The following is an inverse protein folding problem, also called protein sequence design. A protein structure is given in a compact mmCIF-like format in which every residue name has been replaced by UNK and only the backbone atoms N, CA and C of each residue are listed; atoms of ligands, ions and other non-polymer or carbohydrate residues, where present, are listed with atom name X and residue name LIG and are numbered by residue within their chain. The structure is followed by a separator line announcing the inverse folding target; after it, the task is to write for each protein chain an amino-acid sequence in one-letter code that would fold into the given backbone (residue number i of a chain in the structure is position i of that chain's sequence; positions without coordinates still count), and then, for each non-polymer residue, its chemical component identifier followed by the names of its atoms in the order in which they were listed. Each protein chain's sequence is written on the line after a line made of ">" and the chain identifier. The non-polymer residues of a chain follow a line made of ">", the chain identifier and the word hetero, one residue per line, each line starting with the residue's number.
data_IF_466643788729
#
_entry.id   IF_466643788729
#
_cell.length_a   1.000
_cell.length_b   1.000
_cell.length_c   1.000
_cell.angle_alpha   90.00
_cell.angle_beta   90.00
_cell.angle_gamma   90.00
#
_symmetry.space_group_name_H-M   'P 1'
#
loop_
_entity.id
_entity.type
_entity.pdbx_description
1 polymer ?
#
# COMPACT_ATOMS: atom_id res chain seq x y z
N UNK A 1 -40.60 -40.93 57.04
CA UNK A 1 -40.48 -39.56 57.95
C UNK A 1 -39.04 -39.49 57.37
N UNK A 2 -39.82 -38.19 56.00
CA UNK A 2 -39.14 -36.98 56.43
C UNK A 2 -37.79 -36.18 56.48
N UNK A 3 -38.02 -35.83 55.39
CA UNK A 3 -37.79 -34.36 54.75
C UNK A 3 -37.23 -33.63 53.62
N UNK A 4 -37.93 -33.60 52.34
CA UNK A 4 -36.96 -32.76 51.42
C UNK A 4 -37.13 -31.43 52.24
N UNK A 5 -35.53 -30.91 51.40
CA UNK A 5 -35.25 -29.31 51.41
C UNK A 5 -34.96 -29.43 49.91
N UNK A 6 -35.70 -28.39 49.41
CA UNK A 6 -35.74 -27.51 48.44
C UNK A 6 -34.44 -26.31 48.40
N UNK A 7 -33.50 -26.51 47.51
CA UNK A 7 -32.77 -25.42 46.79
C UNK A 7 -33.34 -24.78 45.98
N UNK A 8 -33.26 -23.43 46.16
CA UNK A 8 -33.95 -22.88 45.20
C UNK A 8 -33.51 -22.51 43.37
N UNK A 9 -33.99 -22.62 42.46
CA UNK A 9 -33.18 -21.92 41.67
C UNK A 9 -33.69 -20.49 41.46
N UNK A 10 -32.35 -19.90 41.95
CA UNK A 10 -32.80 -18.20 41.94
C UNK A 10 -31.94 -17.77 40.41
N UNK A 11 -32.62 -17.77 39.21
CA UNK A 11 -32.88 -16.47 38.64
C UNK A 11 -31.46 -16.03 37.73
N UNK A 12 -31.32 -15.94 36.84
CA UNK A 12 -30.67 -14.95 35.87
C UNK A 12 -31.59 -14.32 35.14
N UNK A 13 -32.07 -13.05 35.46
CA UNK A 13 -32.71 -12.19 34.01
C UNK A 13 -31.87 -10.53 34.45
N UNK A 14 -31.04 -10.47 33.59
CA UNK A 14 -30.46 -9.00 33.02
C UNK A 14 -30.28 -9.20 32.23
N UNK A 15 -30.26 -10.63 30.94
CA UNK A 15 -30.12 -10.30 29.19
C UNK A 15 -31.60 -10.32 28.39
N UNK A 16 -32.33 -10.62 28.94
CA UNK A 16 -33.91 -10.16 27.96
C UNK A 16 -34.03 -8.57 27.63
N UNK A 17 -33.78 -7.52 28.51
CA UNK A 17 -33.71 -6.39 28.44
C UNK A 17 -33.62 -5.49 27.30
N UNK A 18 -32.17 -6.61 27.19
CA UNK A 18 -31.10 -5.06 26.57
C UNK A 18 -30.86 -5.17 24.89
N UNK A 19 -31.49 -6.71 24.59
CA UNK A 19 -31.88 -7.37 23.42
C UNK A 19 -33.36 -6.51 22.98
N UNK A 20 -33.93 -6.45 23.72
CA UNK A 20 -35.23 -5.44 23.18
C UNK A 20 -35.04 -3.88 23.27
N UNK A 21 -34.24 -3.39 23.22
CA UNK A 21 -34.10 -2.15 23.04
C UNK A 21 -33.08 -1.89 22.50
N UNK A 22 -32.00 -2.54 21.97
CA UNK A 22 -31.22 -2.12 20.74
C UNK A 22 -32.16 -2.81 19.47
N UNK A 23 -33.28 -3.31 19.30
CA UNK A 23 -33.79 -3.42 18.01
C UNK A 23 -34.98 -2.48 17.86
N UNK A 24 -35.16 -1.68 19.47
CA UNK A 24 -36.53 -0.45 19.41
C UNK A 24 -35.76 0.82 18.69
N UNK A 25 -34.24 0.59 18.89
CA UNK A 25 -33.21 1.98 19.28
C UNK A 25 -32.93 2.07 17.60
N UNK A 26 -32.98 1.01 16.85
CA UNK A 26 -32.65 0.86 15.05
C UNK A 26 -33.78 1.26 14.64
N UNK A 27 -35.30 1.03 14.69
CA UNK A 27 -36.19 1.69 14.14
C UNK A 27 -36.98 3.04 14.39
N UNK A 28 -35.55 4.02 15.11
CA UNK A 28 -36.60 5.17 15.41
C UNK A 28 -35.57 6.71 14.50
N UNK A 29 -34.82 6.15 13.51
CA UNK A 29 -33.73 6.97 12.67
C UNK A 29 -34.26 6.25 10.93
N UNK A 30 -34.71 5.93 10.61
CA UNK A 30 -35.07 5.25 9.36
C UNK A 30 -36.22 5.93 8.94
N UNK A 31 -36.79 6.94 9.46
CA UNK A 31 -38.03 7.16 8.68
C UNK A 31 -38.03 8.39 7.70
N UNK A 32 -37.04 9.27 7.79
CA UNK A 32 -36.71 9.89 6.51
C UNK A 32 -35.92 9.70 5.02
N UNK A 33 -36.09 8.56 3.91
CA UNK A 33 -35.95 8.52 2.51
C UNK A 33 -36.66 7.16 2.48
N UNK A 34 -37.67 7.76 1.30
CA UNK A 34 -38.53 6.66 0.30
C UNK A 34 -36.87 5.97 -0.37
N UNK A 35 -36.21 4.94 0.62
CA UNK A 35 -35.51 3.73 -0.30
C UNK A 35 -35.75 3.63 -1.31
N UNK A 36 -35.27 3.95 -2.82
CA UNK A 36 -35.50 3.43 -3.97
C UNK A 36 -35.29 2.03 -3.97
N UNK A 37 -36.02 1.15 -4.54
CA UNK A 37 -36.04 -0.03 -4.71
C UNK A 37 -35.49 -0.38 -6.11
N UNK A 38 -34.36 -1.30 -6.33
CA UNK A 38 -33.65 -1.69 -7.70
C UNK A 38 -34.28 -2.96 -7.99
N UNK A 39 -34.21 -3.72 -7.07
CA UNK A 39 -34.81 -4.97 -7.49
C UNK A 39 -36.05 -5.52 -6.41
N UNK A 40 -36.76 -6.29 -7.04
CA UNK A 40 -37.57 -6.78 -5.97
C UNK A 40 -38.02 -8.41 -6.72
N UNK A 41 -38.34 -9.17 -6.01
CA UNK A 41 -39.08 -10.88 -5.61
C UNK A 41 -39.88 -11.12 -5.18
N UNK A 42 -40.54 -12.08 -4.75
CA UNK A 42 -41.19 -12.11 -4.05
C UNK A 42 -40.86 -12.50 -2.32
N UNK A 43 -39.41 -12.82 -2.16
CA UNK A 43 -38.39 -13.30 -0.94
C UNK A 43 -37.24 -12.00 -0.44
N UNK A 44 -37.35 -11.28 -1.37
CA UNK A 44 -36.04 -10.15 -0.86
C UNK A 44 -36.67 -8.91 -2.24
N UNK A 45 -36.02 -7.61 -1.48
CA UNK A 45 -35.95 -6.68 -2.65
C UNK A 45 -34.02 -6.16 -1.85
N UNK A 46 -33.64 -5.55 -3.13
CA UNK A 46 -32.60 -5.13 -3.36
C UNK A 46 -32.99 -3.35 -3.57
N UNK A 47 -32.39 -2.59 -2.32
CA UNK A 47 -32.74 -1.27 -2.31
C UNK A 47 -31.17 -0.34 -2.17
N UNK A 48 -31.72 1.08 -2.33
CA UNK A 48 -30.99 2.09 -2.61
C UNK A 48 -30.00 1.52 -0.98
N UNK A 49 -30.36 1.35 0.62
CA UNK A 49 -29.55 1.38 1.78
C UNK A 49 -28.74 -0.09 1.30
N UNK A 50 -29.56 -1.35 0.99
CA UNK A 50 -28.44 -2.08 0.72
C UNK A 50 -27.04 -1.99 -0.21
N UNK A 51 -27.76 -1.09 -1.53
CA UNK A 51 -26.11 -0.93 -2.11
C UNK A 51 -25.16 0.08 -1.15
N UNK A 52 -25.88 1.12 -0.23
CA UNK A 52 -24.43 1.89 -0.28
C UNK A 52 -24.13 0.94 0.89
N UNK A 53 -24.56 0.25 1.82
CA UNK A 53 -23.80 -0.27 2.65
C UNK A 53 -22.78 -1.76 2.42
N UNK A 54 -23.65 -2.16 1.03
CA UNK A 54 -22.37 -2.75 0.16
C UNK A 54 -20.85 -2.15 -0.11
N UNK A 55 -21.26 -1.07 -1.07
CA UNK A 55 -20.32 -0.14 -1.35
C UNK A 55 -19.37 0.28 -0.27
N UNK A 56 -19.80 0.48 0.65
CA UNK A 56 -19.17 0.67 2.09
C UNK A 56 -17.95 -0.37 2.62
N UNK A 57 -18.86 -1.37 2.29
CA UNK A 57 -18.46 -2.34 3.60
C UNK A 57 -17.42 -3.75 2.10
N UNK A 58 -17.88 -3.60 0.98
CA UNK A 58 -16.92 -4.39 0.20
C UNK A 58 -15.61 -4.23 -0.34
N UNK A 59 -15.27 -5.31 -0.30
CA UNK A 59 -13.31 -5.15 -0.58
C UNK A 59 -12.90 -4.41 -1.63
N UNK A 60 -12.25 -4.24 -1.76
CA UNK A 60 -11.66 -2.83 -2.84
C UNK A 60 -12.02 -3.40 -4.50
N UNK A 61 -12.18 -4.54 -4.38
CA UNK A 61 -12.54 -5.35 -6.05
C UNK A 61 -13.57 -5.22 -6.24
N UNK A 62 -14.54 -5.35 -5.47
CA UNK A 62 -16.17 -4.95 -5.32
C UNK A 62 -16.90 -3.63 -6.21
N UNK A 63 -17.39 -4.43 -7.26
CA UNK A 63 -17.97 -3.21 -8.30
C UNK A 63 -16.65 -2.78 -9.01
N UNK A 64 -15.87 -3.18 -9.91
CA UNK A 64 -14.63 -2.96 -10.67
C UNK A 64 -15.47 -2.42 -11.93
N UNK A 65 -14.99 -1.57 -12.26
CA UNK A 65 -16.11 -0.80 -13.64
C UNK A 65 -15.58 0.80 -13.74
N UNK A 66 -14.97 0.98 -14.91
CA UNK A 66 -14.43 2.65 -15.49
C UNK A 66 -15.05 3.72 -15.56
N UNK A 67 -16.38 3.24 -14.53
CA UNK A 67 -17.21 4.59 -13.96
C UNK A 67 -18.18 4.01 -13.45
N UNK A 68 -18.76 5.20 -12.87
CA UNK A 68 -19.77 5.51 -11.63
C UNK A 68 -20.99 4.61 -11.81
N UNK A 69 -21.81 4.47 -13.48
CA UNK A 69 -22.32 3.70 -13.63
C UNK A 69 -22.52 2.13 -13.55
N UNK A 70 -20.99 1.38 -14.14
CA UNK A 70 -20.69 -0.15 -14.24
C UNK A 70 -20.26 -0.19 -12.48
N UNK A 71 -20.03 0.55 -11.87
CA UNK A 71 -20.02 0.14 -10.80
C UNK A 71 -20.78 -0.08 -9.94
N UNK A 72 -22.03 0.89 -10.11
CA UNK A 72 -23.45 0.72 -9.13
C UNK A 72 -23.87 -0.33 -9.66
N UNK A 73 -23.81 -0.58 -11.48
CA UNK A 73 -24.62 -1.75 -11.68
C UNK A 73 -24.22 -3.15 -11.39
N UNK A 74 -22.62 -3.68 -11.01
CA UNK A 74 -22.19 -4.45 -10.56
C UNK A 74 -22.48 -4.66 -9.03
N UNK A 75 -22.53 -3.80 -8.26
CA UNK A 75 -22.74 -3.82 -7.01
C UNK A 75 -24.40 -4.08 -6.64
N UNK A 76 -25.43 -3.92 -7.61
CA UNK A 76 -26.51 -4.12 -7.21
C UNK A 76 -26.57 -5.79 -8.18
N UNK A 77 -26.05 -6.09 -9.09
CA UNK A 77 -26.10 -7.75 -9.67
C UNK A 77 -25.62 -8.59 -8.38
N UNK A 78 -24.42 -8.20 -7.75
CA UNK A 78 -23.46 -8.50 -6.52
C UNK A 78 -25.09 -8.78 -5.41
N UNK A 79 -25.28 -7.81 -5.05
CA UNK A 79 -26.55 -7.96 -4.24
C UNK A 79 -27.40 -8.77 -4.26
N UNK A 80 -28.08 -8.72 -5.21
CA UNK A 80 -29.32 -9.94 -5.95
C UNK A 80 -28.45 -11.24 -5.24
N UNK A 81 -26.99 -11.33 -6.23
CA UNK A 81 -26.83 -12.61 -5.76
C UNK A 81 -26.59 -13.24 -4.83
N UNK A 82 -26.21 -12.32 -3.89
CA UNK A 82 -25.95 -12.76 -2.38
C UNK A 82 -27.27 -12.76 -1.47
N UNK A 83 -28.07 -11.79 -1.69
CA UNK A 83 -29.71 -12.34 -1.09
C UNK A 83 -30.37 -13.61 -1.60
N UNK A 84 -29.94 -13.96 -3.07
CA UNK A 84 -30.69 -14.80 -3.34
C UNK A 84 -29.79 -16.37 -3.17
N UNK A 85 -28.59 -16.42 -2.89
CA UNK A 85 -27.88 -17.73 -2.46
C UNK A 85 -27.96 -17.81 -1.33
N UNK A 86 -27.80 -16.43 -0.60
CA UNK A 86 -28.44 -16.83 1.19
C UNK A 86 -30.05 -17.17 1.36
N UNK A 87 -30.93 -17.06 0.42
CA UNK A 87 -32.36 -17.36 0.35
C UNK A 87 -32.25 -18.76 0.47
N UNK A 88 -32.06 -19.31 -0.54
CA UNK A 88 -31.32 -20.77 -1.14
C UNK A 88 -30.80 -21.08 0.15
N UNK A 89 -29.45 -21.40 0.74
CA UNK A 89 -28.66 -21.62 1.68
C UNK A 89 -29.67 -21.57 3.31
N UNK A 90 -30.67 -20.67 3.36
CA UNK A 90 -31.73 -20.99 4.64
C UNK A 90 -32.72 -22.00 4.62
N UNK A 91 -32.60 -22.69 3.53
CA UNK A 91 -33.39 -23.85 3.75
C UNK A 91 -32.75 -25.05 3.77
N UNK A 92 -31.74 -24.98 3.53
CA UNK A 92 -30.82 -25.93 3.71
C UNK A 92 -29.92 -26.76 5.40
N UNK A 93 -30.63 -25.79 6.32
CA UNK A 93 -30.42 -26.05 7.94
C UNK A 93 -29.06 -25.82 7.84
N UNK A 94 -27.95 -25.16 7.27
CA UNK A 94 -26.54 -25.18 7.05
C UNK A 94 -25.94 -24.83 8.38
N UNK A 95 -27.00 -24.18 9.05
CA UNK A 95 -26.40 -23.17 10.74
C UNK A 95 -27.48 -23.68 11.86
N UNK A 96 -27.20 -24.07 13.06
CA UNK A 96 -28.02 -24.18 14.01
C UNK A 96 -28.31 -22.64 14.45
N UNK A 97 -29.74 -21.85 14.95
CA UNK A 97 -30.07 -21.15 15.85
C UNK A 97 -28.85 -20.29 16.83
N UNK A 98 -27.93 -21.47 17.90
CA UNK A 98 -27.03 -20.67 18.41
C UNK A 98 -26.33 -20.07 17.58
N UNK A 99 -25.71 -20.67 16.22
CA UNK A 99 -24.31 -20.31 15.23
C UNK A 99 -25.15 -19.10 14.79
N UNK A 100 -26.23 -18.90 14.17
CA UNK A 100 -26.53 -17.32 13.37
C UNK A 100 -26.85 -16.76 14.69
N UNK A 101 -27.07 -16.55 15.28
CA UNK A 101 -27.06 -15.90 16.44
C UNK A 101 -26.25 -15.05 17.08
N UNK A 102 -24.62 -16.24 16.94
CA UNK A 102 -23.23 -15.58 17.45
C UNK A 102 -22.71 -14.96 16.25
N UNK A 103 -23.06 -15.57 14.76
CA UNK A 103 -22.31 -14.63 13.95
C UNK A 103 -22.97 -13.54 13.60
N UNK A 104 -24.30 -13.09 14.37
CA UNK A 104 -24.84 -11.82 13.47
C UNK A 104 -24.08 -10.79 15.10
N UNK A 105 -24.27 -11.41 16.10
CA UNK A 105 -23.52 -10.55 17.11
C UNK A 105 -21.86 -10.53 17.08
N UNK A 106 -21.13 -11.40 16.58
CA UNK A 106 -19.52 -11.13 16.38
C UNK A 106 -19.64 -10.06 14.76
N UNK A 107 -20.61 -10.40 13.98
CA UNK A 107 -20.09 -9.00 12.84
C UNK A 107 -20.59 -7.99 13.02
N UNK A 108 -22.03 -7.64 14.10
CA UNK A 108 -21.85 -6.51 14.87
C UNK A 108 -21.07 -5.69 15.65
N UNK A 109 -20.14 -6.51 16.18
CA UNK A 109 -19.07 -6.27 16.93
C UNK A 109 -17.63 -5.77 16.40
N UNK A 110 -17.25 -6.82 14.91
CA UNK A 110 -16.19 -6.57 14.32
C UNK A 110 -16.04 -4.95 13.78
N UNK A 111 -18.00 -4.99 13.19
CA UNK A 111 -18.72 -3.80 12.32
C UNK A 111 -17.65 -2.09 13.68
N UNK A 112 -18.50 -2.57 14.72
CA UNK A 112 -18.36 -1.72 15.90
C UNK A 112 -17.14 -1.28 16.09
N UNK A 113 -16.48 -2.42 16.08
CA UNK A 113 -14.54 -2.27 16.63
C UNK A 113 -13.97 -1.17 15.59
N UNK A 114 -14.49 -1.45 14.07
CA UNK A 114 -13.77 -0.80 13.28
C UNK A 114 -13.99 0.23 13.17
N UNK A 115 -15.46 1.11 13.40
CA UNK A 115 -15.56 2.00 13.68
C UNK A 115 -14.72 2.80 14.57
N UNK A 116 -15.23 2.20 15.32
CA UNK A 116 -14.46 2.48 16.83
C UNK A 116 -12.65 2.84 16.36
N UNK A 117 -12.08 2.18 16.69
CA UNK A 117 -10.40 2.32 16.03
C UNK A 117 -10.67 3.20 14.67
N UNK A 118 -11.35 3.63 14.13
CA UNK A 118 -11.06 4.68 12.83
C UNK A 118 -11.29 6.01 13.32
N UNK A 119 -12.35 6.00 14.59
CA UNK A 119 -13.16 7.56 14.83
C UNK A 119 -11.35 7.79 15.79
N UNK A 120 -11.03 6.53 16.90
CA UNK A 120 -10.24 6.90 17.80
C UNK A 120 -8.69 7.40 17.12
N UNK A 121 -8.43 6.98 16.35
CA UNK A 121 -7.08 7.16 15.45
C UNK A 121 -7.20 8.36 14.33
N UNK A 122 -8.31 8.39 13.84
CA UNK A 122 -9.07 10.17 12.96
C UNK A 122 -8.44 11.10 14.22
N UNK A 123 -9.10 11.52 15.08
CA UNK A 123 -8.87 11.91 16.48
C UNK A 123 -7.68 12.17 16.89
N UNK A 124 -6.90 11.22 17.08
CA UNK A 124 -5.27 10.91 17.81
C UNK A 124 -4.99 12.16 16.51
N UNK A 125 -4.48 11.09 14.83
CA UNK A 125 -4.48 12.32 13.83
C UNK A 125 -4.42 13.84 13.88
N UNK A 126 -5.69 14.49 14.51
CA UNK A 126 -6.28 15.75 14.08
C UNK A 126 -5.74 16.58 15.50
N UNK A 127 -5.27 15.34 16.37
CA UNK A 127 -4.30 15.94 17.67
C UNK A 127 -2.88 16.13 17.40
N UNK A 128 -2.40 15.70 16.18
CA UNK A 128 -1.21 15.31 16.01
C UNK A 128 -0.22 16.96 16.02
N UNK A 129 0.70 17.68 15.87
CA UNK A 129 1.02 18.48 15.88
C UNK A 129 2.01 17.95 14.52
N UNK A 130 1.53 17.91 13.08
CA UNK A 130 2.86 17.68 11.83
C UNK A 130 3.36 18.09 11.59
N UNK A 131 3.52 19.91 11.74
CA UNK A 131 4.68 20.13 11.56
C UNK A 131 5.43 20.06 12.25
N UNK A 132 6.05 20.07 14.19
CA UNK A 132 6.71 19.59 14.97
C UNK A 132 7.11 18.60 14.50
N UNK A 133 6.45 16.94 14.71
CA UNK A 133 7.23 15.95 13.89
C UNK A 133 7.75 15.50 12.93
N UNK A 134 6.84 16.40 11.63
CA UNK A 134 8.27 16.26 10.26
C UNK A 134 9.12 17.33 10.29
N UNK A 135 9.47 18.37 11.06
CA UNK A 135 10.41 18.70 11.53
C UNK A 135 11.78 17.84 12.52
N UNK A 136 11.08 17.35 13.03
CA UNK A 136 12.13 16.14 14.06
C UNK A 136 12.46 15.12 12.89
N UNK A 137 11.79 14.99 11.86
CA UNK A 137 11.83 14.03 10.86
C UNK A 137 12.98 14.17 10.26
N UNK A 138 13.33 15.49 10.00
CA UNK A 138 13.63 16.36 8.67
C UNK A 138 15.24 15.98 9.61
N UNK A 139 14.99 16.88 10.88
CA UNK A 139 16.40 16.61 11.49
C UNK A 139 16.81 15.41 11.70
N UNK A 140 16.26 14.92 12.18
CA UNK A 140 16.79 12.83 12.42
C UNK A 140 17.42 12.64 11.40
N UNK A 141 17.40 12.58 9.99
CA UNK A 141 17.63 11.62 8.74
C UNK A 141 17.93 13.16 7.57
N UNK A 142 19.11 13.80 7.68
CA UNK A 142 18.79 15.34 6.92
C UNK A 142 19.15 14.49 5.34
N UNK A 143 19.66 13.64 5.65
CA UNK A 143 20.26 12.76 4.30
C UNK A 143 19.10 12.62 3.33
N UNK A 144 18.02 11.95 3.50
CA UNK A 144 17.03 11.44 3.38
C UNK A 144 16.85 12.64 2.18
N UNK A 145 16.81 13.68 2.21
CA UNK A 145 16.00 14.86 1.89
C UNK A 145 17.37 15.45 1.28
N UNK A 146 18.02 14.91 0.19
CA UNK A 146 19.29 15.07 -0.35
C UNK A 146 19.03 14.67 -1.73
N UNK A 147 18.93 15.71 -2.59
CA UNK A 147 19.15 14.97 -4.25
C UNK A 147 20.49 15.10 -4.39
N UNK A 148 20.66 13.82 -5.13
CA UNK A 148 22.27 13.90 -5.18
C UNK A 148 22.60 14.55 -6.74
N UNK A 149 24.51 14.70 -6.57
CA UNK A 149 24.88 15.19 -7.75
C UNK A 149 24.59 14.53 -9.12
N UNK A 150 23.94 14.48 -10.02
CA UNK A 150 24.03 13.92 -11.47
C UNK A 150 24.73 14.86 -12.81
N UNK A 151 24.44 14.06 -13.99
CA UNK A 151 24.95 14.68 -15.06
C UNK A 151 24.13 13.64 -15.85
N UNK A 152 23.65 14.56 -17.30
CA UNK A 152 23.14 13.88 -17.97
C UNK A 152 24.29 14.53 -19.83
N UNK A 153 24.19 13.11 -20.57
CA UNK A 153 25.81 13.43 -20.95
C UNK A 153 25.05 12.48 -22.44
N UNK A 154 25.82 12.71 -23.76
CA UNK A 154 25.95 11.85 -24.33
C UNK A 154 27.55 10.93 -24.42
N UNK A 155 27.48 9.52 -24.97
CA UNK A 155 28.62 8.97 -25.12
C UNK A 155 28.35 8.29 -26.34
N UNK A 156 30.01 8.00 -26.87
CA UNK A 156 30.35 7.28 -27.80
C UNK A 156 31.45 6.13 -27.33
N UNK A 157 31.11 5.36 -27.79
CA UNK A 157 32.08 4.09 -27.19
C UNK A 157 32.87 3.59 -28.38
N UNK A 158 33.89 3.47 -28.89
CA UNK A 158 34.49 2.49 -29.91
C UNK A 158 35.31 1.22 -28.70
N UNK A 159 35.01 0.33 -29.68
CA UNK A 159 34.78 -1.06 -28.40
C UNK A 159 36.66 -1.89 -28.89
N UNK A 160 36.72 -2.13 -27.86
CA UNK A 160 38.01 -2.93 -28.09
C UNK A 160 38.08 -4.73 -27.73
N UNK A 161 36.83 -5.41 -28.20
CA UNK A 161 36.89 -6.69 -28.20
C UNK A 161 37.58 -7.48 -29.36
N UNK A 162 37.44 -6.58 -30.69
CA UNK A 162 37.80 -6.91 -32.27
C UNK A 162 39.26 -6.17 -32.69
N UNK A 163 40.18 -5.50 -31.78
CA UNK A 163 40.77 -4.26 -32.13
C UNK A 163 41.52 -3.92 -30.76
N UNK A 164 42.82 -3.81 -31.22
CA UNK A 164 43.73 -2.89 -29.89
C UNK A 164 43.30 -2.03 -29.65
N UNK A 165 43.68 -1.88 -28.13
CA UNK A 165 42.91 -0.28 -27.54
C UNK A 165 43.94 0.80 -27.85
N UNK A 166 45.42 0.41 -28.48
CA UNK A 166 45.91 1.44 -28.70
C UNK A 166 45.04 2.15 -30.25
N UNK A 167 44.39 1.36 -31.05
CA UNK A 167 44.03 1.77 -32.27
C UNK A 167 42.18 2.26 -32.05
N UNK A 168 42.16 1.46 -31.35
CA UNK A 168 40.76 2.17 -30.59
C UNK A 168 40.58 3.44 -29.88
N UNK A 169 42.16 3.63 -29.47
CA UNK A 169 42.34 4.96 -28.73
C UNK A 169 42.15 5.96 -30.11
N UNK A 170 43.64 5.65 -31.11
CA UNK A 170 43.54 6.70 -32.43
C UNK A 170 42.32 6.78 -32.86
N UNK A 171 41.23 6.28 -33.07
CA UNK A 171 40.11 6.77 -33.47
C UNK A 171 39.32 7.63 -32.51
N UNK A 172 39.29 7.32 -31.31
CA UNK A 172 38.25 8.43 -30.44
C UNK A 172 39.10 9.49 -30.40
N UNK A 173 40.71 9.56 -30.33
CA UNK A 173 40.99 11.26 -30.69
C UNK A 173 40.98 11.39 -32.15
N UNK A 174 40.67 10.99 -32.91
CA UNK A 174 40.30 11.58 -34.07
C UNK A 174 38.86 11.71 -34.48
N UNK A 175 38.12 11.43 -33.50
CA UNK A 175 36.56 11.55 -33.28
C UNK A 175 36.45 12.60 -32.35
N UNK A 176 37.12 12.81 -31.52
CA UNK A 176 37.46 13.76 -30.64
C UNK A 176 37.47 15.22 -30.64
N UNK A 177 38.82 15.43 -32.05
CA UNK A 177 39.04 16.48 -33.01
C UNK A 177 38.05 17.11 -33.58
N UNK A 178 37.30 15.62 -34.32
CA UNK A 178 36.13 16.02 -34.93
C UNK A 178 34.85 16.60 -34.02
N UNK A 179 34.71 16.32 -33.01
CA UNK A 179 33.62 16.70 -32.20
C UNK A 179 33.78 18.39 -32.02
N UNK A 180 35.28 18.61 -31.34
CA UNK A 180 35.79 20.15 -30.84
C UNK A 180 35.82 20.82 -31.93
N UNK A 181 35.26 20.83 -33.33
CA UNK A 181 34.94 21.44 -34.39
C UNK A 181 34.03 22.53 -34.34
N UNK A 182 34.31 24.15 -34.43
CA UNK A 182 33.17 24.74 -34.59
C UNK A 182 31.80 24.39 -35.06
N UNK A 183 30.87 23.93 -34.29
CA UNK A 183 29.17 23.66 -35.39
C UNK A 183 29.12 22.17 -35.07
N UNK A 184 30.49 21.81 -34.62
CA UNK A 184 30.43 19.89 -34.97
C UNK A 184 29.08 19.66 -34.10
N UNK A 185 28.14 18.80 -34.54
CA UNK A 185 26.85 17.80 -33.50
C UNK A 185 27.68 16.84 -33.37
N UNK A 186 27.59 16.43 -31.83
CA UNK A 186 28.10 15.48 -31.48
C UNK A 186 27.57 14.15 -31.46
N UNK A 187 25.94 14.43 -31.47
CA UNK A 187 24.88 13.65 -31.53
C UNK A 187 24.66 13.07 -32.65
N UNK A 188 24.74 13.31 -33.99
CA UNK A 188 25.47 12.59 -35.58
C UNK A 188 26.34 12.22 -35.35
N UNK A 189 27.67 11.84 -34.82
CA UNK A 189 28.86 11.69 -34.82
C UNK A 189 28.68 10.26 -33.92
N UNK A 190 27.87 10.79 -32.51
CA UNK A 190 28.02 9.15 -31.87
C UNK A 190 26.84 8.41 -32.83
N UNK A 191 25.67 8.86 -33.94
CA UNK A 191 24.76 8.55 -34.70
C UNK A 191 25.95 7.39 -35.56
N UNK A 192 26.74 8.13 -36.28
CA UNK A 192 27.68 7.46 -36.89
C UNK A 192 28.56 6.75 -37.05
N UNK A 193 28.90 6.92 -35.74
CA UNK A 193 30.55 5.89 -35.28
C UNK A 193 30.71 5.36 -33.89
N UNK A 194 29.77 5.45 -33.00
CA UNK A 194 29.50 4.57 -31.65
C UNK A 194 29.47 3.07 -32.34
N UNK A 195 29.52 1.78 -31.52
CA UNK A 195 29.88 0.69 -31.65
C UNK A 195 28.57 0.08 -30.31
N UNK A 196 28.37 1.22 -29.71
CA UNK A 196 26.98 0.47 -29.01
C UNK A 196 25.79 1.05 -29.49
N UNK A 197 25.43 -0.80 -29.91
CA UNK A 197 23.95 0.15 -30.59
C UNK A 197 22.89 0.37 -30.17
N UNK A 198 22.67 0.77 -28.23
CA UNK A 198 21.58 1.20 -27.73
C UNK A 198 22.09 3.21 -27.65
N UNK A 199 22.92 3.35 -27.94
CA UNK A 199 23.75 4.79 -27.75
C UNK A 199 23.72 4.97 -29.50
N UNK A 200 23.62 4.58 -30.45
CA UNK A 200 23.99 4.58 -31.83
C UNK A 200 21.76 5.33 -31.91
N UNK A 201 21.03 4.72 -31.36
CA UNK A 201 19.72 4.76 -31.63
C UNK A 201 19.39 5.96 -30.88
N UNK A 202 19.79 6.46 -30.06
CA UNK A 202 19.22 7.87 -29.46
C UNK A 202 19.97 9.00 -29.15
N UNK A 203 21.44 8.93 -30.28
CA UNK A 203 22.65 9.85 -29.90
C UNK A 203 23.71 9.54 -28.38
N UNK A 204 23.51 8.88 -28.35
CA UNK A 204 24.23 8.26 -27.23
C UNK A 204 23.58 9.28 -25.94
N UNK A 205 22.51 9.62 -25.56
CA UNK A 205 21.89 10.42 -24.84
C UNK A 205 21.62 9.52 -23.05
N UNK A 206 22.54 9.71 -22.37
CA UNK A 206 22.27 9.46 -20.89
C UNK A 206 21.88 10.30 -19.76
N UNK A 207 20.52 10.24 -19.65
CA UNK A 207 20.01 11.37 -18.64
C UNK A 207 19.84 10.87 -17.19
N UNK A 208 20.28 11.83 -16.40
CA UNK A 208 20.21 12.13 -14.73
C UNK A 208 21.04 10.51 -14.25
N UNK A 209 22.46 10.74 -14.24
CA UNK A 209 23.31 9.41 -14.32
C UNK A 209 23.90 10.10 -12.86
N UNK A 210 23.25 9.42 -11.86
CA UNK A 210 24.64 9.60 -10.37
C UNK A 210 25.44 8.41 -9.79
N UNK A 211 26.19 9.15 -9.10
CA UNK A 211 27.49 8.44 -9.32
C UNK A 211 27.25 6.94 -8.56
N UNK A 212 28.07 5.93 -8.38
CA UNK A 212 27.01 4.24 -8.78
C UNK A 212 27.21 3.82 -9.59
N UNK A 213 26.29 4.47 -10.94
CA UNK A 213 25.78 3.93 -11.86
C UNK A 213 26.49 3.53 -13.35
N UNK A 214 27.97 3.94 -13.23
CA UNK A 214 28.74 3.41 -14.22
C UNK A 214 30.19 3.00 -13.67
N UNK A 215 31.03 2.46 -14.42
CA UNK A 215 31.91 1.92 -14.34
C UNK A 215 32.89 3.18 -13.87
N UNK A 216 33.72 3.34 -12.87
CA UNK A 216 34.83 4.04 -12.32
C UNK A 216 35.44 4.62 -13.48
N UNK A 217 36.26 4.52 -14.37
CA UNK A 217 36.47 5.28 -15.29
C UNK A 217 35.55 6.23 -15.97
N UNK A 218 34.36 5.46 -16.33
CA UNK A 218 33.69 6.60 -17.22
C UNK A 218 33.58 8.03 -16.25
N UNK A 219 32.48 7.18 -14.63
CA UNK A 219 32.21 7.88 -13.73
C UNK A 219 33.07 8.99 -13.37
N UNK A 220 34.50 9.10 -13.14
CA UNK A 220 35.57 10.05 -12.92
C UNK A 220 35.34 11.02 -13.86
N UNK A 221 35.38 10.54 -15.27
CA UNK A 221 35.41 11.32 -16.55
C UNK A 221 34.17 12.16 -16.75
N UNK A 222 33.06 11.62 -16.35
CA UNK A 222 31.87 11.85 -16.80
C UNK A 222 31.26 13.36 -15.76
N UNK A 223 32.21 13.26 -14.32
CA UNK A 223 31.54 13.60 -13.27
C UNK A 223 33.10 14.70 -13.04
N UNK A 224 33.79 14.71 -13.99
CA UNK A 224 34.91 16.17 -13.96
C UNK A 224 34.24 17.37 -14.61
N UNK A 225 33.59 16.96 -15.87
CA UNK A 225 32.77 17.86 -16.76
C UNK A 225 31.77 18.73 -15.89
N UNK A 226 31.57 20.43 -16.43
CA UNK A 226 30.85 20.95 -15.65
C UNK A 226 30.27 22.19 -16.74
N UNK A 227 30.08 22.17 -17.97
CA UNK A 227 29.73 23.23 -18.84
C UNK A 227 29.10 22.28 -19.98
N UNK A 228 28.13 22.44 -19.69
CA UNK A 228 27.32 21.99 -20.92
C UNK A 228 27.93 21.87 -22.68
N UNK A 229 28.01 21.11 -23.00
CA UNK A 229 28.69 21.03 -24.75
C UNK A 229 30.59 20.89 -24.66
N UNK A 230 30.92 20.59 -23.10
CA UNK A 230 32.56 20.47 -22.93
C UNK A 230 32.37 18.80 -22.64
N UNK A 231 33.69 18.31 -23.71
CA UNK A 231 34.00 17.11 -24.24
C UNK A 231 35.20 16.46 -23.26
N UNK A 232 34.85 15.20 -22.77
CA UNK A 232 36.16 14.45 -21.85
C UNK A 232 37.26 14.13 -23.02
N UNK A 233 38.37 13.89 -22.46
CA UNK A 233 39.40 12.95 -23.01
C UNK A 233 39.23 11.75 -23.11
N UNK A 234 39.77 11.00 -24.22
CA UNK A 234 39.21 9.55 -24.69
C UNK A 234 39.24 8.62 -23.50
N UNK A 235 38.23 7.80 -22.87
CA UNK A 235 38.50 7.33 -21.25
C UNK A 235 38.37 6.00 -21.76
N UNK A 236 39.47 5.07 -21.21
CA UNK A 236 39.53 3.93 -21.48
C UNK A 236 38.90 2.88 -20.08
N UNK A 237 38.03 1.67 -20.43
CA UNK A 237 36.97 1.07 -19.98
C UNK A 237 37.06 -0.22 -20.15
N UNK A 238 36.30 -1.06 -19.72
CA UNK A 238 36.51 -2.47 -20.26
C UNK A 238 35.28 -2.86 -21.09
N UNK A 239 34.82 -1.95 -21.09
CA UNK A 239 34.15 -2.18 -23.14
C UNK A 239 35.03 -1.28 -23.98
N UNK A 240 35.96 -0.86 -24.15
CA UNK A 240 37.03 0.11 -24.91
C UNK A 240 36.44 1.09 -24.45
N UNK A 241 36.84 2.33 -25.10
CA UNK A 241 37.28 3.54 -25.37
C UNK A 241 36.45 4.62 -25.58
N UNK A 242 35.96 5.41 -24.55
CA UNK A 242 34.52 6.63 -24.34
C UNK A 242 34.97 7.92 -24.72
N UNK A 243 33.83 8.56 -25.44
CA UNK A 243 33.89 10.38 -25.61
C UNK A 243 32.88 10.42 -24.61
N UNK A 244 32.87 11.22 -23.93
CA UNK A 244 31.82 11.62 -22.96
C UNK A 244 31.19 13.26 -23.36
N UNK A 245 30.36 13.59 -23.76
CA UNK A 245 29.83 15.19 -23.65
C UNK A 245 28.98 15.56 -22.94
N UNK A 246 29.45 16.66 -21.93
CA UNK A 246 27.98 16.89 -20.85
C UNK A 246 27.03 17.78 -21.59
N UNK A 247 25.59 17.47 -21.37
CA UNK A 247 24.64 17.73 -21.33
C UNK A 247 23.81 19.14 -20.53
N UNK A 248 23.95 18.41 -19.42
CA UNK A 248 23.76 18.99 -18.07
C UNK A 248 24.22 18.44 -17.27
N UNK A 249 25.06 19.23 -15.97
CA UNK A 249 25.00 19.05 -14.83
C UNK A 249 24.25 19.46 -13.65
N UNK A 250 23.90 19.05 -13.09
CA UNK A 250 23.17 19.47 -11.60
C UNK A 250 23.65 19.10 -10.41
N UNK A 251 24.09 20.03 -9.84
CA UNK A 251 24.94 19.67 -8.13
C UNK A 251 24.11 19.21 -6.99
N UNK A 252 24.69 18.48 -6.31
CA UNK A 252 24.23 17.86 -5.68
C UNK A 252 23.63 19.18 -4.41
N UNK A 253 21.97 19.24 -4.14
CA UNK A 253 21.10 20.06 -3.39
C UNK A 253 20.56 19.55 -2.09
N UNK A 254 20.75 19.71 -0.63
CA UNK A 254 20.29 19.90 0.33
C UNK A 254 18.71 20.57 -0.09
N UNK A 255 17.67 19.62 0.28
CA UNK A 255 16.39 20.61 0.32
C UNK A 255 16.04 20.79 1.98
N UNK A 256 15.54 22.06 1.38
CA UNK A 256 15.30 22.76 2.90
C UNK A 256 13.97 21.96 3.74
N UNK A 257 13.69 22.13 4.85
CA UNK A 257 12.84 21.57 5.60
C UNK A 257 11.31 22.15 4.80
N UNK A 258 11.23 23.65 4.15
CA UNK A 258 9.95 24.36 3.50
C UNK A 258 9.59 23.37 2.12
N UNK A 259 10.80 22.94 1.64
CA UNK A 259 10.44 21.89 0.14
C UNK A 259 9.82 20.72 1.02
N UNK A 260 9.80 20.27 1.70
CA UNK A 260 9.97 18.79 1.72
C UNK A 260 8.73 18.48 2.81
N UNK A 261 8.30 19.67 3.75
CA UNK A 261 7.63 19.46 4.89
C UNK A 261 5.83 18.65 4.73
N UNK A 262 5.99 19.19 3.13
CA UNK A 262 4.41 18.69 3.02
C UNK A 262 4.38 16.39 2.84
N UNK A 263 5.63 16.77 1.81
CA UNK A 263 5.59 14.86 1.69
C UNK A 263 6.41 14.38 2.81
N UNK A 264 6.87 14.76 3.82
CA UNK A 264 7.15 14.24 5.13
C UNK A 264 5.93 14.06 5.88
N UNK A 265 5.03 15.45 5.72
CA UNK A 265 3.60 14.65 6.36
C UNK A 265 2.87 13.83 5.98
N UNK A 266 2.75 14.10 4.93
CA UNK A 266 1.96 12.75 3.66
C UNK A 266 2.74 11.37 3.87
N UNK A 267 3.81 11.30 4.29
CA UNK A 267 4.20 10.24 4.41
C UNK A 267 4.39 9.97 5.84
N UNK A 268 4.52 10.24 7.02
CA UNK A 268 4.51 9.83 8.10
C UNK A 268 2.70 9.72 8.67
N UNK A 269 1.74 10.37 8.13
CA UNK A 269 0.29 10.48 8.19
C UNK A 269 0.20 8.82 8.46
N UNK A 270 0.37 8.10 7.19
CA UNK A 270 -0.47 6.56 7.01
C UNK A 270 0.68 5.92 8.43
N UNK A 271 2.14 6.00 8.78
CA UNK A 271 2.32 5.54 9.89
C UNK A 271 2.25 5.61 11.13
N UNK A 272 1.91 6.51 11.33
CA UNK A 272 1.32 6.99 12.82
C UNK A 272 -0.24 6.34 12.39
N UNK A 273 -0.89 6.70 11.87
CA UNK A 273 -2.06 5.97 11.93
C UNK A 273 -2.21 4.34 11.77
N UNK A 274 -0.84 3.54 11.34
CA UNK A 274 -1.22 2.34 11.69
C UNK A 274 -0.56 1.76 12.77
N UNK A 275 0.13 2.79 13.24
CA UNK A 275 1.22 2.91 15.20
C UNK A 275 0.02 3.05 15.96
N UNK A 276 -1.26 3.92 15.94
CA UNK A 276 -1.98 4.24 16.90
C UNK A 276 -3.09 3.01 17.15
N UNK A 277 -3.64 2.34 15.70
CA UNK A 277 -4.77 1.53 15.56
C UNK A 277 -3.61 0.28 15.94
N UNK A 278 -2.58 -0.11 15.95
CA UNK A 278 -1.74 -0.79 16.84
C UNK A 278 -1.44 -1.29 18.23
N UNK A 279 -1.29 0.29 18.85
CA UNK A 279 -1.56 0.88 20.04
C UNK A 279 -2.81 0.09 20.88
N UNK A 280 -4.04 0.92 20.10
CA UNK A 280 -5.31 0.62 20.89
C UNK A 280 -5.84 -0.74 20.76
N UNK A 281 -4.77 -1.29 19.93
CA UNK A 281 -5.70 -3.53 19.75
C UNK A 281 -4.82 -3.78 21.07
N UNK A 282 -3.61 -3.24 20.84
CA UNK A 282 -2.34 -4.04 21.97
C UNK A 282 -3.44 -4.02 23.35
N UNK A 283 -3.35 -2.59 23.57
CA UNK A 283 -4.09 -1.81 25.04
C UNK A 283 -5.64 -2.61 25.42
N UNK A 284 -6.29 -3.07 24.29
CA UNK A 284 -7.22 -3.79 24.18
C UNK A 284 -7.10 -5.37 25.01
N UNK A 285 -5.99 -6.08 24.47
CA UNK A 285 -5.56 -6.97 24.53
C UNK A 285 -5.16 -7.17 26.23
N UNK A 286 -4.81 -6.20 26.65
CA UNK A 286 -3.93 -6.33 27.50
C UNK A 286 -4.30 -5.82 29.10
N UNK A 287 -5.81 -5.15 28.69
CA UNK A 287 -6.63 -4.39 29.59
C UNK A 287 -7.74 -5.40 30.64
N UNK A 288 -6.94 -5.62 31.56
CA UNK A 288 -7.99 -6.58 32.50
C UNK A 288 -9.04 -5.60 33.02
N UNK A 289 -10.92 -6.15 32.60
CA UNK A 289 -12.06 -5.53 33.90
C UNK A 289 -12.09 -5.67 34.58
N UNK A 290 -12.54 -5.03 35.75
CA UNK A 290 -12.91 -5.45 37.32
C UNK A 290 -14.08 -6.88 37.06
N UNK A 291 -13.79 -7.58 37.54
CA UNK A 291 -14.08 -8.93 37.75
C UNK A 291 -13.86 -9.71 36.99
N UNK A 292 -12.82 -9.31 36.05
CA UNK A 292 -11.66 -10.62 35.65
C UNK A 292 -11.35 -11.73 36.17
N UNK A 293 -12.14 -12.75 35.61
CA UNK A 293 -11.58 -14.29 35.84
C UNK A 293 -10.82 -15.26 35.09
N UNK A 294 -9.72 -15.27 35.25
CA UNK A 294 -8.94 -16.87 34.27
C UNK A 294 -9.43 -18.19 35.10
N UNK A 295 -10.19 -18.71 34.13
CA UNK A 295 -10.44 -19.75 34.58
C UNK A 295 -9.20 -20.81 33.88
N UNK A 296 -8.25 -21.47 34.85
CA UNK A 296 -6.86 -21.51 34.65
C UNK A 296 -6.91 -23.47 34.02
N UNK A 297 -8.05 -23.67 34.74
CA UNK A 297 -8.33 -25.43 34.55
C UNK A 297 -9.03 -25.52 33.18
N UNK A 298 -9.52 -24.38 32.60
CA UNK A 298 -10.41 -24.61 31.56
C UNK A 298 -9.91 -24.58 30.27
N UNK A 299 -8.35 -23.43 30.59
CA UNK A 299 -7.21 -23.06 29.51
C UNK A 299 -6.32 -23.93 29.47
N UNK A 300 -5.73 -24.98 30.82
CA UNK A 300 -5.14 -26.08 30.59
C UNK A 300 -5.91 -27.17 29.83
N UNK A 301 -6.94 -27.66 29.58
CA UNK A 301 -7.34 -28.58 29.05
C UNK A 301 -7.45 -28.11 27.76
N UNK A 302 -7.62 -26.94 26.98
CA UNK A 302 -8.05 -26.41 25.74
C UNK A 302 -6.35 -26.50 25.70
N UNK A 303 -5.38 -25.98 26.33
CA UNK A 303 -3.44 -26.39 25.72
C UNK A 303 -2.92 -27.94 25.36
N UNK A 304 -4.03 -28.90 26.37
CA UNK A 304 -3.95 -29.64 26.41
C UNK A 304 -4.25 -30.52 24.89
N UNK A 305 -5.72 -30.23 24.92
CA UNK A 305 -6.53 -30.54 23.23
C UNK A 305 -5.59 -30.22 22.32
N UNK A 306 -4.83 -28.83 22.06
CA UNK A 306 -4.21 -28.27 20.92
C UNK A 306 -3.01 -29.04 20.82
N UNK A 307 -2.40 -29.42 21.46
CA UNK A 307 -0.42 -29.90 21.31
C UNK A 307 -0.87 -31.37 20.62
N UNK A 308 -1.97 -32.14 20.63
CA UNK A 308 -2.16 -33.34 20.23
C UNK A 308 -2.71 -33.43 18.81
N UNK A 309 -2.72 -32.37 18.30
CA UNK A 309 -2.69 -31.79 16.58
C UNK A 309 -3.96 -32.05 15.88
N UNK A 310 -4.87 -31.86 16.81
CA UNK A 310 -6.59 -32.12 16.00
C UNK A 310 -7.35 -31.21 15.98
N UNK A 311 -6.89 -29.85 15.34
CA UNK A 311 -7.57 -28.60 15.07
C UNK A 311 -7.11 -28.72 13.88
N UNK A 312 -7.54 -29.92 12.85
CA UNK A 312 -7.22 -29.80 11.37
C UNK A 312 -8.20 -28.01 10.98
N UNK A 313 -7.27 -27.03 10.44
CA UNK A 313 -7.81 -26.06 9.65
C UNK A 313 -8.89 -26.46 8.59
N UNK A 314 -9.78 -26.65 8.58
CA UNK A 314 -11.19 -26.96 7.56
C UNK A 314 -10.71 -25.20 7.29
N UNK A 315 -10.26 -24.40 6.48
CA UNK A 315 -10.03 -23.24 6.19
C UNK A 315 -11.37 -23.26 5.83
N UNK A 316 -12.36 -22.27 6.05
CA UNK A 316 -13.63 -22.25 5.12
C UNK A 316 -12.86 -21.65 4.25
N UNK A 317 -13.58 -21.95 2.89
CA UNK A 317 -13.64 -21.87 1.35
C UNK A 317 -12.86 -20.46 0.86
N UNK A 318 -11.54 -21.05 0.21
CA UNK A 318 -10.86 -19.55 -0.07
C UNK A 318 -11.64 -19.81 -2.04
N UNK A 319 -11.85 -18.80 -2.53
CA UNK A 319 -12.73 -19.04 -4.33
C UNK A 319 -10.88 -19.43 -4.67
N UNK A 320 -12.00 -20.69 -5.07
CA UNK A 320 -10.89 -21.54 -6.56
C UNK A 320 -12.49 -21.36 -7.23
N UNK A 321 -12.57 -20.64 -7.86
CA UNK A 321 -12.95 -20.48 -9.18
C UNK A 321 -12.76 -19.33 -10.27
#
# INVERSE_FOLDING_TARGET
>A
MCKLARLGCTQYPIWSALSLSLMLAITASAEDSVSLTYYSTSQFSVTEFDRKMYLRNAPPEAGRGSGSRARNLSALSDLYAIKFLAGEAQNLDLLSEVEKEWLAEYAVSMELIERYLRKMVEDKLAATDWEAEAREQYLASPEDYRVPESVSLRTLLIRTEDRAESEAMEIAVDLLRQAARPGADFSKLVSEHTEDANAAANGGLMSGVVRGQTVPPFEEAAFALRMPGELSEPVVSQFGVHLIQLVEYRPAEQLTYEQVAKRIIDELKPIRAAQYRRGLQMEARERKLEGFVEHTEALDELMSRTSDGALGRKSPIGPEL
#
